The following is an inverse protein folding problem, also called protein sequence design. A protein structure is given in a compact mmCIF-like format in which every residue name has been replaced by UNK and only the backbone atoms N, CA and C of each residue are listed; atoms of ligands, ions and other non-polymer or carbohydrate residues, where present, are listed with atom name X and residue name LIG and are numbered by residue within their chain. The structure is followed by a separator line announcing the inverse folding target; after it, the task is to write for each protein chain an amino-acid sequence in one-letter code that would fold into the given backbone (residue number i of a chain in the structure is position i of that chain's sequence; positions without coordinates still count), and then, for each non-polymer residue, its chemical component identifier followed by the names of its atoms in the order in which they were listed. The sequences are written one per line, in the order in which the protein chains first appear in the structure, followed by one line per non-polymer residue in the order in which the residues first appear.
data_IF_528253197529
#
_entry.id   IF_528253197529
#
_cell.length_a   1.000
_cell.length_b   1.000
_cell.length_c   1.000
_cell.angle_alpha   90.00
_cell.angle_beta   90.00
_cell.angle_gamma   90.00
#
_symmetry.space_group_name_H-M   'P 1'
#
loop_
_entity.id
_entity.type
_entity.pdbx_description
1 polymer ?
#
# COMPACT_ATOMS: atom_id res chain seq x y z
N UNK A 1 -29.25 -3.02 -41.91
CA UNK A 1 -29.81 -2.57 -40.57
C UNK A 1 -30.08 -3.54 -39.55
N UNK A 2 -30.25 -5.02 -40.24
CA UNK A 2 -30.31 -6.19 -39.21
C UNK A 2 -29.74 -6.55 -38.47
N UNK A 3 -27.79 -6.54 -39.09
CA UNK A 3 -26.77 -6.96 -38.41
C UNK A 3 -26.20 -6.11 -36.89
N UNK A 4 -26.73 -4.77 -36.69
CA UNK A 4 -26.36 -3.64 -35.96
C UNK A 4 -27.09 -4.14 -34.62
N UNK A 5 -27.94 -5.02 -34.80
CA UNK A 5 -29.20 -5.31 -33.54
C UNK A 5 -28.40 -6.65 -32.83
N UNK A 6 -27.60 -7.19 -33.82
CA UNK A 6 -27.05 -8.73 -33.28
C UNK A 6 -26.23 -7.99 -31.76
N UNK A 7 -24.92 -7.07 -32.26
CA UNK A 7 -23.79 -6.68 -31.19
C UNK A 7 -24.17 -6.55 -29.79
N UNK A 8 -25.77 -6.45 -29.50
CA UNK A 8 -26.52 -5.85 -28.19
C UNK A 8 -26.36 -7.17 -27.18
N UNK A 9 -26.30 -8.56 -27.75
CA UNK A 9 -26.55 -9.60 -27.15
C UNK A 9 -24.91 -10.15 -26.90
N UNK A 10 -23.68 -9.94 -27.22
CA UNK A 10 -22.42 -10.02 -26.47
C UNK A 10 -22.23 -9.76 -25.02
N UNK A 11 -22.53 -10.94 -24.06
CA UNK A 11 -22.18 -10.90 -23.06
C UNK A 11 -20.86 -9.98 -22.51
N UNK A 12 -21.18 -9.12 -21.82
CA UNK A 12 -19.78 -8.31 -21.19
C UNK A 12 -19.20 -9.47 -20.24
N UNK A 13 -18.48 -10.32 -20.46
CA UNK A 13 -17.69 -11.29 -19.95
C UNK A 13 -16.79 -10.13 -18.69
N UNK A 14 -16.53 -10.19 -17.54
CA UNK A 14 -15.51 -9.23 -17.30
C UNK A 14 -14.22 -9.98 -17.84
N UNK A 15 -13.49 -9.21 -18.29
CA UNK A 15 -12.12 -9.25 -18.49
C UNK A 15 -11.37 -9.25 -17.54
N UNK A 16 -10.87 -10.65 -16.55
CA UNK A 16 -10.48 -10.80 -15.61
C UNK A 16 -8.49 -10.45 -16.03
N UNK A 17 -8.36 -9.53 -15.69
CA UNK A 17 -7.32 -9.03 -15.78
C UNK A 17 -6.45 -9.76 -14.81
N UNK A 18 -5.35 -10.36 -15.52
CA UNK A 18 -4.22 -11.50 -14.68
C UNK A 18 -3.57 -10.14 -13.91
N UNK A 19 -3.50 -10.33 -13.14
CA UNK A 19 -2.11 -9.51 -12.27
C UNK A 19 -1.16 -9.62 -12.59
N UNK A 20 -0.30 -8.82 -13.15
CA UNK A 20 0.71 -9.13 -14.03
C UNK A 20 1.71 -9.29 -12.44
N UNK A 21 2.31 -10.33 -12.48
CA UNK A 21 4.01 -10.35 -11.77
C UNK A 21 4.87 -9.41 -11.26
N UNK A 22 4.54 -8.01 -10.78
CA UNK A 22 5.39 -6.89 -10.98
C UNK A 22 6.14 -7.70 -9.67
N UNK A 23 7.83 -7.32 -10.70
CA UNK A 23 9.09 -7.11 -9.63
C UNK A 23 9.16 -5.70 -8.95
N UNK A 24 9.43 -5.60 -7.44
CA UNK A 24 9.40 -4.56 -6.69
C UNK A 24 11.15 -4.07 -6.98
N UNK A 25 11.07 -2.88 -6.81
CA UNK A 25 10.52 -1.36 -6.93
C UNK A 25 10.01 -1.10 -7.87
N UNK A 26 9.25 -1.77 -9.00
CA UNK A 26 8.36 -1.57 -9.88
C UNK A 26 9.35 -0.31 -10.79
N UNK A 27 9.38 -0.66 -12.32
CA UNK A 27 9.39 0.63 -12.91
C UNK A 27 8.75 1.87 -13.48
N UNK A 28 7.46 1.92 -13.42
CA UNK A 28 6.80 2.43 -13.15
C UNK A 28 6.01 3.52 -12.29
N UNK A 29 5.20 4.69 -12.06
CA UNK A 29 4.73 4.73 -10.50
C UNK A 29 3.60 4.29 -9.86
N UNK A 30 3.19 3.87 -10.98
CA UNK A 30 1.80 2.70 -10.74
C UNK A 30 2.26 1.50 -10.08
N UNK A 31 3.24 0.88 -10.40
CA UNK A 31 4.08 -0.66 -9.74
C UNK A 31 4.57 0.16 -8.32
N UNK A 32 5.63 0.77 -8.76
CA UNK A 32 6.06 1.49 -7.50
C UNK A 32 4.89 1.93 -6.40
N UNK A 33 3.53 2.17 -6.14
CA UNK A 33 2.41 2.20 -5.52
C UNK A 33 2.49 1.04 -4.98
N UNK A 34 2.28 0.15 -5.96
CA UNK A 34 1.63 -1.45 -5.36
C UNK A 34 2.33 -1.78 -4.97
N UNK A 35 4.21 -1.46 -4.90
CA UNK A 35 5.28 -2.16 -3.87
C UNK A 35 5.30 -1.81 -2.81
N UNK A 36 5.30 -0.37 -2.71
CA UNK A 36 5.20 -0.15 -1.10
C UNK A 36 4.23 -0.06 -0.43
N UNK A 37 3.07 -0.26 -0.95
CA UNK A 37 1.65 -1.15 -0.58
C UNK A 37 2.08 -2.53 0.13
N UNK A 38 2.58 -3.32 -0.74
CA UNK A 38 2.53 -4.53 -0.05
C UNK A 38 3.76 -4.82 0.96
N UNK A 39 5.00 -3.54 0.64
CA UNK A 39 5.93 -3.64 1.57
C UNK A 39 5.36 -3.21 3.21
N UNK A 40 4.36 -2.11 3.01
CA UNK A 40 3.25 -1.77 4.35
C UNK A 40 2.48 -2.85 4.72
N UNK A 41 1.80 -3.48 3.74
CA UNK A 41 1.19 -4.28 4.43
C UNK A 41 2.21 -5.76 5.03
N UNK A 42 3.06 -6.02 4.68
CA UNK A 42 4.32 -6.84 5.37
C UNK A 42 4.48 -6.42 6.53
N UNK A 43 4.83 -4.93 6.86
CA UNK A 43 5.22 -4.32 8.36
C UNK A 43 4.02 -4.38 8.93
N UNK A 44 2.74 -3.85 8.66
CA UNK A 44 1.89 -4.11 9.48
C UNK A 44 1.67 -5.66 9.92
N UNK A 45 1.42 -6.57 9.19
CA UNK A 45 1.43 -8.38 9.80
C UNK A 45 2.29 -8.46 10.22
N UNK A 46 3.81 -8.24 10.48
CA UNK A 46 4.67 -8.36 11.67
C UNK A 46 4.38 -7.24 12.90
N UNK A 47 3.52 -6.13 12.82
CA UNK A 47 3.52 -5.43 13.94
C UNK A 47 2.00 -6.20 14.62
N UNK A 48 1.19 -6.63 14.06
CA UNK A 48 0.17 -7.60 14.35
C UNK A 48 0.56 -8.58 15.22
N UNK A 49 1.79 -9.15 14.78
CA UNK A 49 2.30 -10.21 15.91
C UNK A 49 2.78 -10.13 17.17
N UNK A 50 3.12 -8.57 17.26
CA UNK A 50 3.97 -8.00 18.86
C UNK A 50 2.87 -7.15 19.11
N UNK A 51 2.11 -6.25 18.85
CA UNK A 51 1.11 -5.37 19.03
C UNK A 51 -0.19 -5.68 18.93
N UNK A 52 -0.87 -5.57 20.36
CA UNK A 52 -2.34 -5.74 20.85
C UNK A 52 -3.62 -5.04 19.72
N UNK A 53 -4.71 -5.54 19.16
CA UNK A 53 -4.90 -4.72 17.96
C UNK A 53 -5.36 -3.18 18.41
N UNK A 54 -5.28 -2.67 19.56
CA UNK A 54 -5.55 -1.25 20.28
C UNK A 54 -4.81 -0.32 19.62
N UNK A 55 -3.60 -1.13 20.32
CA UNK A 55 -2.08 -0.37 20.24
C UNK A 55 -1.80 -0.33 18.67
N UNK A 56 -1.88 -1.63 17.93
CA UNK A 56 -1.62 -1.17 16.51
C UNK A 56 -2.36 -0.39 15.98
N UNK A 57 -3.97 -0.48 16.21
CA UNK A 57 -4.58 0.84 15.45
C UNK A 57 -3.80 2.17 16.00
N UNK A 58 -3.87 2.57 17.29
CA UNK A 58 -3.36 3.88 17.70
C UNK A 58 -1.95 4.24 16.94
N UNK A 59 -0.95 3.06 16.98
CA UNK A 59 -0.06 3.30 15.73
C UNK A 59 -0.63 3.80 14.49
N UNK A 60 -1.05 3.48 13.75
CA UNK A 60 -1.19 3.08 12.50
C UNK A 60 -1.73 5.04 11.99
N UNK A 61 -2.68 4.88 13.07
CA UNK A 61 -3.38 6.66 13.39
C UNK A 61 -2.43 7.47 13.26
N UNK A 62 -1.41 7.39 14.27
CA UNK A 62 -0.38 8.30 14.79
C UNK A 62 0.99 8.34 13.66
N UNK A 63 1.22 7.21 13.20
CA UNK A 63 1.70 7.28 11.69
C UNK A 63 1.70 7.52 10.95
N UNK A 64 0.27 7.83 10.45
CA UNK A 64 -0.28 8.04 9.18
C UNK A 64 -0.28 9.34 9.00
N UNK A 65 -0.65 10.03 10.49
CA UNK A 65 -0.53 11.64 10.34
C UNK A 65 0.96 11.96 10.63
N UNK A 66 1.73 11.98 10.78
CA UNK A 66 3.04 12.11 11.17
C UNK A 66 3.53 11.91 9.45
N UNK A 67 3.43 10.94 9.12
CA UNK A 67 3.62 10.57 7.92
C UNK A 67 3.18 12.09 6.24
N UNK A 68 1.98 11.95 6.69
CA UNK A 68 1.01 13.09 5.69
C UNK A 68 1.50 14.52 6.26
N UNK A 69 2.07 14.37 7.51
CA UNK A 69 2.33 15.88 7.88
C UNK A 69 3.99 16.21 7.28
N UNK A 70 4.42 15.00 7.47
CA UNK A 70 6.15 15.00 6.87
C UNK A 70 6.45 15.87 5.49
N UNK A 71 5.55 14.68 4.50
CA UNK A 71 5.08 14.83 3.17
C UNK A 71 4.25 16.08 2.42
N UNK A 72 3.57 16.64 3.12
CA UNK A 72 2.83 18.14 3.22
C UNK A 72 2.96 18.75 1.66
N UNK A 73 4.66 18.93 1.67
CA UNK A 73 5.48 19.76 0.50
C UNK A 73 5.20 19.17 -1.06
N UNK A 74 4.64 17.60 -1.08
CA UNK A 74 4.31 16.82 -2.07
C UNK A 74 3.07 16.52 -2.32
N UNK A 75 2.36 17.30 -1.72
CA UNK A 75 0.78 16.83 -1.84
C UNK A 75 0.11 17.08 -3.26
N UNK A 76 0.80 17.75 -3.77
CA UNK A 76 -0.30 18.01 -4.99
C UNK A 76 0.68 17.23 -6.45
N UNK A 77 2.10 16.09 -6.08
CA UNK A 77 2.57 15.24 -7.02
C UNK A 77 1.47 13.74 -6.76
N UNK A 78 1.77 13.29 -7.83
CA UNK A 78 1.19 12.01 -8.43
C UNK A 78 2.17 11.20 -7.07
N UNK A 79 3.55 11.37 -6.67
CA UNK A 79 4.67 10.72 -5.84
C UNK A 79 4.15 10.79 -4.16
N UNK A 80 3.07 11.97 -3.68
CA UNK A 80 2.73 12.31 -2.26
C UNK A 80 2.07 10.95 -1.72
N UNK A 81 1.74 10.19 -2.51
CA UNK A 81 0.87 8.43 -1.96
C UNK A 81 2.02 7.61 -1.66
N UNK A 82 2.80 7.56 -2.28
CA UNK A 82 4.37 7.05 -2.30
C UNK A 82 4.97 6.89 -0.94
N UNK A 83 5.14 8.44 -0.42
CA UNK A 83 6.40 8.98 0.47
C UNK A 83 5.29 9.26 1.37
N UNK A 84 3.80 8.89 1.74
CA UNK A 84 3.56 8.50 2.80
C UNK A 84 3.11 7.16 3.55
N UNK A 85 2.78 6.41 2.37
CA UNK A 85 3.04 5.05 2.69
C UNK A 85 4.07 4.53 3.00
N UNK A 86 5.76 4.67 2.52
CA UNK A 86 6.54 4.36 2.34
C UNK A 86 7.38 4.83 4.20
N UNK A 87 6.95 5.80 4.32
CA UNK A 87 7.37 6.69 5.36
C UNK A 87 6.49 5.22 6.73
N UNK A 88 5.17 5.37 6.38
CA UNK A 88 4.37 4.24 7.57
C UNK A 88 5.45 3.22 7.58
N UNK A 89 5.64 2.48 6.38
CA UNK A 89 6.23 1.01 6.63
C UNK A 89 7.55 1.29 7.16
N UNK A 90 8.32 2.27 6.52
CA UNK A 90 9.79 2.87 7.50
C UNK A 90 9.47 2.66 8.93
N UNK A 91 8.30 3.54 9.30
CA UNK A 91 8.38 3.59 10.68
C UNK A 91 7.93 2.48 11.49
N UNK A 92 7.40 1.68 10.76
CA UNK A 92 6.62 0.30 11.33
C UNK A 92 7.68 -0.94 11.14
N UNK A 93 8.71 -0.59 10.55
CA UNK A 93 9.98 -1.73 10.45
C UNK A 93 11.28 -0.85 11.57
N UNK A 94 11.21 -0.13 12.34
CA UNK A 94 11.90 1.03 12.91
C UNK A 94 11.26 0.22 14.55
N UNK A 95 10.01 0.64 14.53
CA UNK A 95 9.36 -0.37 15.64
C UNK A 95 9.74 -1.29 16.07
N UNK A 96 9.26 -2.41 15.05
CA UNK A 96 10.36 -3.80 15.07
C UNK A 96 11.30 -3.87 15.25
N UNK A 97 12.49 -3.51 14.78
CA UNK A 97 13.81 -2.97 15.39
C UNK A 97 14.27 -3.04 17.18
N UNK A 98 12.96 -1.80 17.24
CA UNK A 98 13.03 -1.58 18.77
C UNK A 98 12.79 -2.76 19.59
N UNK A 99 11.68 -3.70 19.43
CA UNK A 99 11.10 -4.91 19.91
C UNK A 99 12.16 -6.15 20.10
N UNK A 100 13.35 -6.07 18.84
CA UNK A 100 14.29 -7.29 18.99
C UNK A 100 15.38 -6.94 20.15
N UNK A 101 15.38 -5.36 20.14
CA UNK A 101 16.47 -5.19 21.06
C UNK A 101 15.76 -5.45 22.75
N UNK A 102 14.72 -5.47 23.01
CA UNK A 102 14.04 -6.01 24.33
C UNK A 102 14.14 -7.30 24.70
N UNK A 103 14.50 -8.16 23.54
CA UNK A 103 14.15 -9.52 23.59
C UNK A 103 15.71 -10.29 23.79
N UNK A 104 16.92 -9.18 24.06
CA UNK A 104 17.99 -9.57 24.58
C UNK A 104 18.67 -8.72 25.79
#
# INVERSE_FOLDING_TARGET
MKALLLLILLPVMPAKAEQQDIQCPGQNTVEMRWCVSKSLKKSNNALEKQLTPKILESWKQATQKVCAAAYRPYLQGSIYPQMVVGCDDRLNRTLLKEFKGLGE
#
